data_IF_518987890708
#
_entry.id   IF_518987890708
#
_cell.length_a   1.000
_cell.length_b   1.000
_cell.length_c   1.000
_cell.angle_alpha   90.00
_cell.angle_beta   90.00
_cell.angle_gamma   90.00
#
_symmetry.space_group_name_H-M   'P 1'
#
loop_
_entity.id
_entity.type
_entity.pdbx_description
1 polymer ?
#
# COMPACT_ATOMS: atom_id res chain seq x y z
N UNK A 1 -1.30 13.33 -29.88
CA UNK A 1 -1.59 14.37 -29.29
C UNK A 1 -0.44 14.43 -28.13
N UNK A 2 0.24 15.10 -27.57
CA UNK A 2 1.57 15.65 -26.79
C UNK A 2 0.74 15.00 -25.67
N UNK A 3 1.51 14.60 -24.73
CA UNK A 3 1.28 14.13 -23.83
C UNK A 3 1.55 15.42 -22.60
N UNK A 4 0.36 15.87 -22.13
CA UNK A 4 0.72 16.95 -20.65
C UNK A 4 1.41 16.51 -19.82
N UNK A 5 2.11 15.94 -19.23
CA UNK A 5 2.37 15.84 -17.47
C UNK A 5 2.09 17.07 -17.06
N UNK A 6 1.47 16.39 -15.40
CA UNK A 6 1.20 17.38 -14.36
C UNK A 6 2.26 18.31 -14.12
N UNK A 7 1.99 19.98 -14.00
CA UNK A 7 2.52 20.78 -13.98
C UNK A 7 3.36 20.68 -12.26
N UNK A 8 3.12 19.81 -11.36
CA UNK A 8 3.98 19.12 -10.51
C UNK A 8 3.39 17.79 -10.01
N UNK A 9 4.64 16.57 -10.08
CA UNK A 9 4.47 15.55 -9.35
C UNK A 9 4.19 15.59 -7.82
N UNK A 10 3.58 14.75 -7.45
CA UNK A 10 3.58 14.62 -5.91
C UNK A 10 5.32 14.43 -5.26
N UNK A 11 5.65 15.04 -3.85
CA UNK A 11 6.62 15.17 -3.54
C UNK A 11 7.17 13.33 -3.28
N UNK A 12 6.17 12.38 -3.10
CA UNK A 12 6.04 11.13 -3.02
C UNK A 12 5.08 10.01 -3.52
N UNK A 13 5.68 8.99 -3.92
CA UNK A 13 4.69 8.33 -4.51
C UNK A 13 4.12 7.19 -3.88
N UNK A 14 3.00 7.02 -3.71
CA UNK A 14 2.35 6.26 -2.62
C UNK A 14 2.69 4.50 -2.82
N UNK A 15 3.05 3.92 -1.48
CA UNK A 15 3.61 3.15 -1.64
C UNK A 15 2.87 1.56 -2.27
N UNK A 16 1.55 1.65 -2.85
CA UNK A 16 0.93 0.87 -3.03
C UNK A 16 1.05 0.64 -4.54
N UNK A 17 1.45 1.62 -5.46
CA UNK A 17 1.50 2.20 -6.77
C UNK A 17 2.65 1.41 -6.98
N UNK A 18 3.80 1.20 -6.61
CA UNK A 18 5.25 0.39 -6.25
C UNK A 18 4.68 -1.43 -7.01
N UNK A 19 3.43 -1.52 -6.50
CA UNK A 19 2.87 -3.02 -7.09
C UNK A 19 2.73 -2.93 -8.38
N UNK A 20 1.97 -2.13 -8.66
CA UNK A 20 1.41 -1.63 -9.94
C UNK A 20 2.58 -1.68 -10.94
N UNK A 21 4.11 -0.66 -10.40
CA UNK A 21 5.00 -0.54 -11.62
C UNK A 21 6.11 -1.60 -11.89
N UNK A 22 6.10 -2.62 -10.86
CA UNK A 22 6.73 -3.77 -10.72
C UNK A 22 5.66 -5.20 -11.74
N UNK A 23 4.35 -4.70 -11.19
CA UNK A 23 3.93 -5.49 -12.46
C UNK A 23 3.76 -5.41 -13.86
N UNK A 24 3.57 -4.32 -14.39
CA UNK A 24 3.99 -3.63 -14.97
C UNK A 24 3.85 -1.85 -15.69
N UNK A 25 4.92 -1.40 -15.99
CA UNK A 25 5.18 -0.12 -16.30
C UNK A 25 4.25 0.26 -16.95
N UNK A 26 3.76 -0.23 -18.07
CA UNK A 26 2.41 0.53 -18.80
C UNK A 26 0.85 0.98 -18.27
N UNK A 27 1.30 -0.16 -17.21
CA UNK A 27 -0.67 0.10 -16.19
C UNK A 27 -0.16 0.82 -15.00
N UNK A 28 0.85 1.00 -14.59
CA UNK A 28 1.11 1.79 -14.18
C UNK A 28 0.94 3.34 -15.03
N UNK A 29 2.03 3.35 -15.38
CA UNK A 29 1.65 5.08 -16.29
C UNK A 29 0.03 5.37 -16.82
N UNK A 30 -1.32 4.30 -17.23
CA UNK A 30 -2.67 4.67 -17.18
C UNK A 30 -3.01 4.99 -15.87
N UNK A 31 -3.01 3.92 -15.17
CA UNK A 31 -3.30 4.32 -13.67
C UNK A 31 -2.47 5.04 -12.53
N UNK A 32 -1.83 5.81 -12.52
CA UNK A 32 -1.11 6.98 -12.01
C UNK A 32 -0.84 8.08 -12.61
N UNK A 33 -0.10 8.18 -14.08
CA UNK A 33 -0.02 9.19 -14.69
C UNK A 33 -0.83 9.57 -14.76
N UNK A 34 -1.96 8.73 -15.79
CA UNK A 34 -3.07 9.44 -16.68
C UNK A 34 -3.81 9.35 -16.13
N UNK A 35 -4.20 8.58 -14.56
CA UNK A 35 -5.30 8.54 -13.81
C UNK A 35 -6.39 7.68 -14.78
N UNK A 36 -6.16 6.57 -15.66
CA UNK A 36 -7.16 5.54 -15.85
C UNK A 36 -7.50 4.46 -15.30
N UNK A 37 -8.37 4.32 -14.11
CA UNK A 37 -8.50 3.07 -13.43
C UNK A 37 -9.73 3.45 -13.15
N UNK A 38 -10.47 2.14 -13.69
CA UNK A 38 -12.07 1.87 -13.06
C UNK A 38 -12.21 1.46 -11.98
N UNK A 39 -13.44 1.53 -10.99
CA UNK A 39 -13.01 0.59 -9.60
C UNK A 39 -14.19 0.03 -9.92
N UNK A 40 -13.68 -1.92 -10.01
CA UNK A 40 -14.41 -2.83 -9.85
C UNK A 40 -14.99 -3.19 -8.86
N UNK A 41 -15.58 -3.91 -8.42
CA UNK A 41 -16.17 -4.57 -7.12
C UNK A 41 -14.87 -5.15 -5.91
N UNK A 42 -13.76 -5.56 -6.54
CA UNK A 42 -12.88 -6.02 -5.88
C UNK A 42 -11.70 -4.76 -4.99
N UNK A 43 -11.65 -3.82 -6.02
CA UNK A 43 -10.39 -2.64 -5.55
C UNK A 43 -11.47 -2.22 -4.76
N UNK A 44 -13.28 -1.41 -4.98
CA UNK A 44 -13.66 -1.69 -3.82
C UNK A 44 -13.81 -1.91 -2.46
N UNK A 45 -14.17 -3.18 -2.84
CA UNK A 45 -13.91 -3.83 -1.51
C UNK A 45 -12.48 -3.76 -0.32
N UNK A 46 -11.63 -3.76 -1.27
CA UNK A 46 -10.30 -3.50 -0.56
C UNK A 46 -10.01 -2.19 0.00
N UNK A 47 -10.60 -1.00 -0.98
CA UNK A 47 -10.23 0.23 -0.04
C UNK A 47 -11.15 0.16 1.08
N UNK A 48 -12.61 -0.35 1.09
CA UNK A 48 -13.38 -0.33 2.33
C UNK A 48 -12.85 -1.57 3.54
N UNK A 49 -11.63 -2.18 3.29
CA UNK A 49 -11.46 -2.96 3.99
C UNK A 49 -10.57 -2.12 4.54
N UNK A 50 -9.49 -1.48 3.78
CA UNK A 50 -8.69 -0.78 4.35
C UNK A 50 -8.90 0.58 5.28
N UNK A 51 -10.21 1.31 4.60
CA UNK A 51 -10.94 2.58 5.23
C UNK A 51 -11.63 1.93 6.93
N UNK A 52 -12.07 0.61 6.68
CA UNK A 52 -12.37 0.05 8.64
C UNK A 52 -11.03 -0.72 9.10
N UNK A 53 -9.95 -0.90 8.54
CA UNK A 53 -8.60 -1.04 9.17
C UNK A 53 -7.81 0.40 9.52
N UNK A 54 -8.06 1.55 9.26
CA UNK A 54 -7.39 2.92 9.04
C UNK A 54 -7.70 3.50 10.88
N UNK A 55 -8.51 2.81 11.56
CA UNK A 55 -8.46 3.06 13.06
C UNK A 55 -6.88 2.36 13.95
N UNK A 56 -5.92 4.10 14.02
CA UNK A 56 -4.98 3.44 14.48
C UNK A 56 -5.08 3.27 15.94
N UNK A 57 -4.25 1.86 16.20
CA UNK A 57 -3.97 1.38 17.19
C UNK A 57 -3.07 0.54 17.97
N UNK A 58 -2.83 -0.15 19.02
CA UNK A 58 -1.35 -0.49 19.56
C UNK A 58 -2.47 -1.73 20.15
N UNK A 59 -1.52 -2.95 20.32
CA UNK A 59 -2.14 -4.29 20.82
C UNK A 59 -1.34 -4.64 21.70
N UNK A 60 -0.76 -5.24 22.61
CA UNK A 60 0.29 -5.79 23.31
C UNK A 60 0.10 -7.22 23.62
N UNK A 61 0.65 -8.45 23.84
CA UNK A 61 0.61 -9.26 23.93
C UNK A 61 1.79 -9.80 24.27
N UNK A 62 2.07 -11.08 24.50
CA UNK A 62 3.20 -12.09 25.32
C UNK A 62 4.25 -11.70 23.98
N UNK A 63 3.84 -11.83 23.37
CA UNK A 63 5.17 -11.83 21.89
C UNK A 63 5.41 -10.56 21.61
N UNK A 64 5.35 -9.80 21.72
CA UNK A 64 5.39 -8.40 21.93
C UNK A 64 4.61 -7.25 21.31
N UNK A 65 4.26 -5.81 20.64
CA UNK A 65 3.75 -4.79 19.98
C UNK A 65 3.39 -5.04 18.77
N UNK A 66 1.97 -4.99 18.56
CA UNK A 66 1.62 -4.76 16.85
C UNK A 66 0.81 -3.18 17.23
N UNK A 67 1.46 -2.69 16.30
CA UNK A 67 1.05 -1.14 15.63
C UNK A 67 0.12 -1.47 14.59
N UNK A 68 -1.10 -0.46 14.48
CA UNK A 68 -2.05 -1.02 13.24
C UNK A 68 -2.21 0.95 12.44
N UNK A 69 -2.28 0.49 11.60
CA UNK A 69 -2.18 2.18 10.92
C UNK A 69 -0.93 2.76 10.89
N UNK A 70 0.20 2.00 10.55
CA UNK A 70 1.06 2.89 10.53
C UNK A 70 1.56 3.74 9.52
N UNK A 71 2.11 4.98 9.29
CA UNK A 71 2.37 5.87 8.22
C UNK A 71 3.84 5.53 8.54
N UNK A 72 4.57 4.90 7.12
CA UNK A 72 5.87 4.52 6.12
C UNK A 72 6.21 5.33 5.04
N UNK A 73 7.22 5.96 5.29
CA UNK A 73 8.04 6.78 4.40
C UNK A 73 9.41 7.06 3.61
N UNK A 74 10.35 6.36 3.08
CA UNK A 74 11.84 6.54 2.28
C UNK A 74 11.77 8.01 1.95
N UNK A 75 12.85 8.35 2.01
CA UNK A 75 12.90 10.04 1.51
C UNK A 75 13.82 9.80 0.64
N UNK A 76 15.05 8.84 0.55
CA UNK A 76 15.76 8.41 -0.34
C UNK A 76 14.99 8.46 -1.57
N UNK A 77 14.45 7.00 -0.99
CA UNK A 77 12.88 7.04 -2.46
C UNK A 77 11.91 7.24 -3.29
N UNK A 78 11.82 8.38 -2.40
CA UNK A 78 10.74 9.23 -2.64
C UNK A 78 9.27 8.50 -2.39
N UNK A 79 8.83 7.96 -1.28
CA UNK A 79 8.12 6.69 -1.44
C UNK A 79 7.32 7.10 0.16
N UNK A 80 5.68 6.79 0.26
CA UNK A 80 5.16 7.11 1.35
C UNK A 80 3.88 6.18 1.34
N UNK A 81 3.52 6.09 2.51
CA UNK A 81 1.45 4.96 2.90
C UNK A 81 2.02 4.63 3.92
N UNK A 82 0.44 3.77 4.25
CA UNK A 82 0.27 3.48 5.36
C UNK A 82 0.26 1.61 5.23
N UNK A 83 1.38 1.22 6.52
CA UNK A 83 0.85 -0.24 6.46
C UNK A 83 -0.21 -0.63 7.39
N UNK A 84 -0.84 -1.49 6.89
CA UNK A 84 -2.06 -2.40 7.70
C UNK A 84 -1.65 -2.44 9.34
N UNK A 85 -0.49 -3.27 9.31
CA UNK A 85 0.36 -3.87 10.64
C UNK A 85 1.55 -3.85 10.73
N UNK A 86 2.41 -3.22 12.03
CA UNK A 86 3.91 -3.61 12.12
C UNK A 86 4.19 -4.14 13.71
N UNK A 87 5.13 -5.16 13.56
CA UNK A 87 5.02 -5.62 14.62
C UNK A 87 6.52 -5.56 15.23
N UNK A 88 6.71 -5.25 16.68
CA UNK A 88 7.28 -4.46 17.37
C UNK A 88 7.98 -5.76 17.60
N UNK A 89 9.17 -6.41 17.56
CA UNK A 89 9.54 -7.55 18.50
C UNK A 89 11.14 -7.43 18.92
N UNK A 90 11.64 -7.57 20.12
CA UNK A 90 13.19 -7.21 20.75
C UNK A 90 14.00 -5.95 19.97
N UNK A 91 13.22 -4.84 19.80
CA UNK A 91 13.90 -3.92 19.22
C UNK A 91 13.62 -3.39 17.70
N UNK A 92 13.09 -4.34 16.88
CA UNK A 92 12.61 -4.64 15.45
C UNK A 92 11.69 -4.54 15.38
N UNK A 93 11.47 -3.67 14.01
CA UNK A 93 10.12 -2.87 13.53
C UNK A 93 9.62 -3.94 12.25
N UNK A 94 8.82 -4.64 12.02
CA UNK A 94 8.62 -5.82 11.07
C UNK A 94 7.01 -5.16 10.36
N UNK A 95 6.86 -4.88 9.05
CA UNK A 95 6.00 -4.48 8.52
C UNK A 95 5.21 -6.45 8.31
N UNK A 96 3.53 -6.48 8.53
CA UNK A 96 3.14 -7.63 7.86
C UNK A 96 1.91 -7.39 7.02
N UNK A 97 1.99 -8.05 6.49
CA UNK A 97 0.91 -8.04 4.92
C UNK A 97 -0.10 -9.17 5.27
N UNK A 98 -1.29 -9.15 6.25
CA UNK A 98 -2.44 -10.09 5.86
C UNK A 98 -3.29 -9.89 4.73
N UNK A 99 -2.99 -11.55 3.81
CA UNK A 99 -3.25 -11.43 2.63
C UNK A 99 -4.36 -12.59 2.70
N UNK A 100 -5.99 -12.18 3.08
CA UNK A 100 -7.25 -12.84 2.70
C UNK A 100 -7.45 -13.76 1.23
N UNK A 101 -6.64 -14.54 1.09
CA UNK A 101 -7.28 -15.12 -0.28
C UNK A 101 -7.14 -16.69 0.21
N UNK A 102 -7.95 -17.73 -0.55
CA UNK A 102 -7.44 -19.13 -0.79
C UNK A 102 -6.22 -19.38 -1.66
N UNK A 103 -5.62 -20.07 -0.85
CA UNK A 103 -4.14 -20.56 -1.46
C UNK A 103 -4.54 -21.12 -3.12
N UNK A 104 -4.03 -20.29 -3.84
CA UNK A 104 -4.04 -20.89 -5.53
C UNK A 104 -3.78 -21.99 -5.40
N UNK A 105 -4.18 -23.60 -5.83
CA UNK A 105 -3.65 -24.54 -5.94
C UNK A 105 -2.98 -24.03 -7.38
N UNK A 106 -2.16 -23.43 -7.56
CA UNK A 106 -0.57 -23.43 -8.73
C UNK A 106 -0.17 -25.00 -8.61
N UNK A 107 -0.55 -25.70 -8.89
CA UNK A 107 -0.28 -26.77 -9.67
C UNK A 107 -1.04 -27.25 -11.33
#
# INVERSE_FOLDING_TARGET
MPIELPDKLPDYLPLSFLNQLVFCPRRFWLMYVQGEMEINAAVLEGQLRHQRAHQPGTQTDDQGRTLRSVHVWSDTLRVAGIADFVEARSGTLLPLEHKRGRLGKWL
#
